data_IF_966815806296
#
_entry.id   IF_966815806296
#
_cell.length_a   1.000
_cell.length_b   1.000
_cell.length_c   1.000
_cell.angle_alpha   90.00
_cell.angle_beta   90.00
_cell.angle_gamma   90.00
#
_symmetry.space_group_name_H-M   'P 1'
#
loop_
_entity.id
_entity.type
_entity.pdbx_description
1 polymer ?
#
# COMPACT_ATOMS: atom_id res chain seq x y z
N UNK A 1 -17.60 -8.21 3.64
CA UNK A 1 -16.75 -7.89 4.51
C UNK A 1 -15.05 -8.25 4.11
N UNK A 2 -13.98 -7.81 3.59
CA UNK A 2 -12.97 -8.48 3.17
C UNK A 2 -11.89 -9.01 4.76
N UNK A 3 -12.01 -10.15 5.36
CA UNK A 3 -11.39 -10.61 6.33
C UNK A 3 -9.79 -9.94 6.10
N UNK A 4 -9.38 -10.43 7.23
CA UNK A 4 -7.83 -10.09 7.11
C UNK A 4 -6.98 -10.55 6.54
N UNK A 5 -7.44 -12.02 6.57
CA UNK A 5 -6.56 -12.91 6.18
C UNK A 5 -6.49 -13.37 4.16
N UNK A 6 -7.96 -12.58 3.93
CA UNK A 6 -8.46 -12.55 2.16
C UNK A 6 -8.08 -11.33 2.27
N UNK A 7 -7.43 -10.30 3.03
CA UNK A 7 -6.74 -9.01 2.46
C UNK A 7 -4.99 -9.69 2.24
N UNK A 8 -4.64 -10.50 2.92
CA UNK A 8 -3.40 -10.56 2.91
C UNK A 8 -3.07 -11.90 1.55
N UNK A 9 -4.40 -12.83 1.67
CA UNK A 9 -4.04 -13.25 0.26
C UNK A 9 -4.54 -12.37 -0.83
N UNK A 10 -5.25 -11.51 -0.85
CA UNK A 10 -5.24 -11.12 -2.09
C UNK A 10 -3.64 -9.90 -1.98
N UNK A 11 -3.35 -9.57 -1.53
CA UNK A 11 -1.82 -8.48 -0.95
C UNK A 11 -0.66 -9.73 -1.72
N UNK A 12 -0.75 -11.39 -1.51
CA UNK A 12 0.45 -12.04 -1.78
C UNK A 12 0.44 -12.23 -3.02
N UNK A 13 -0.61 -12.80 -3.36
CA UNK A 13 -0.85 -13.11 -5.09
C UNK A 13 -0.95 -11.98 -5.92
N UNK A 14 -1.31 -10.83 -5.47
CA UNK A 14 -1.19 -9.09 -6.77
C UNK A 14 0.06 -9.24 -6.42
N UNK A 15 1.14 -9.06 -5.33
CA UNK A 15 2.51 -8.38 -5.28
C UNK A 15 3.34 -9.64 -5.44
N UNK A 16 3.27 -10.64 -5.72
CA UNK A 16 3.92 -12.15 -5.36
C UNK A 16 5.48 -11.96 -4.24
N UNK A 17 4.63 -11.95 -3.29
CA UNK A 17 5.06 -11.55 -1.62
C UNK A 17 4.29 -12.44 -0.85
N UNK A 18 5.13 -13.24 0.26
CA UNK A 18 4.43 -13.92 1.52
C UNK A 18 4.49 -12.58 2.95
N UNK A 19 3.41 -12.09 3.09
CA UNK A 19 2.94 -11.30 4.37
C UNK A 19 2.20 -12.73 4.69
N UNK A 20 2.36 -12.64 6.08
CA UNK A 20 1.81 -13.19 7.40
C UNK A 20 1.02 -12.84 7.84
N UNK A 21 1.47 -10.80 8.09
CA UNK A 21 1.03 -9.99 9.25
C UNK A 21 0.33 -8.85 8.37
N UNK A 22 -0.47 -8.09 8.54
CA UNK A 22 -0.74 -7.01 7.65
C UNK A 22 0.12 -6.03 8.46
N UNK A 23 0.87 -6.01 9.81
CA UNK A 23 2.03 -4.77 10.08
C UNK A 23 2.96 -4.84 8.96
N UNK A 24 3.02 -5.75 8.41
CA UNK A 24 4.13 -5.68 7.09
C UNK A 24 3.86 -4.78 6.25
N UNK A 25 2.53 -4.12 5.97
CA UNK A 25 1.94 -3.32 5.28
C UNK A 25 2.51 -2.05 5.37
N UNK A 26 2.86 -2.04 6.86
CA UNK A 26 2.94 -0.46 7.22
C UNK A 26 4.63 0.11 7.27
N UNK A 27 5.42 -0.64 5.92
CA UNK A 27 6.36 -0.38 5.19
C UNK A 27 6.81 0.84 4.38
N UNK A 28 4.95 0.66 3.51
CA UNK A 28 5.00 1.21 2.76
C UNK A 28 5.05 0.81 1.61
N UNK A 29 6.12 -0.03 1.19
CA UNK A 29 6.25 -0.42 -0.15
C UNK A 29 5.44 -1.30 -0.71
N UNK A 30 4.98 -2.56 -0.04
CA UNK A 30 3.07 -2.98 -0.74
C UNK A 30 2.19 -1.77 -1.28
N UNK A 31 2.11 -0.47 -0.47
CA UNK A 31 1.07 0.29 -0.45
C UNK A 31 1.73 0.96 -2.17
N UNK A 32 2.79 0.92 -2.76
CA UNK A 32 3.75 1.45 -3.56
C UNK A 32 3.06 0.53 -4.84
N UNK A 33 3.42 -0.52 -4.79
CA UNK A 33 3.28 -1.43 -5.40
C UNK A 33 1.49 -1.81 -5.70
N UNK A 34 1.23 -1.74 -4.91
CA UNK A 34 -0.32 -1.83 -5.44
C UNK A 34 -0.66 -0.39 -6.46
N UNK A 35 -0.23 0.64 -5.98
CA UNK A 35 -0.73 1.91 -6.88
C UNK A 35 -0.21 1.72 -8.21
N UNK A 36 1.40 1.01 -8.36
CA UNK A 36 2.01 0.69 -9.35
C UNK A 36 1.35 -0.31 -10.73
N UNK A 37 0.74 -0.90 -9.89
CA UNK A 37 -0.27 -2.11 -10.68
C UNK A 37 -1.58 -1.77 -11.54
N UNK A 38 -1.80 -0.15 -10.80
CA UNK A 38 -2.81 0.41 -11.38
C UNK A 38 -2.96 1.17 -12.17
N UNK A 39 -1.50 2.35 -12.12
CA UNK A 39 -1.01 3.44 -12.94
C UNK A 39 -0.02 3.00 -13.87
N UNK A 40 1.29 2.14 -13.04
CA UNK A 40 2.44 2.14 -14.29
C UNK A 40 3.48 3.73 -13.80
N UNK A 41 3.33 4.12 -13.13
CA UNK A 41 3.83 5.25 -13.18
C UNK A 41 4.87 5.57 -11.83
N UNK A 42 4.19 4.49 -11.01
CA UNK A 42 5.33 4.89 -9.35
C UNK A 42 6.53 4.83 -9.36
N UNK A 43 7.29 5.73 -8.64
CA UNK A 43 8.53 5.74 -8.76
C UNK A 43 9.46 4.72 -7.75
N UNK A 44 8.83 3.25 -8.78
CA UNK A 44 9.83 1.92 -7.59
C UNK A 44 11.15 1.76 -7.64
N UNK A 45 11.77 2.40 -8.45
CA UNK A 45 13.28 2.77 -8.11
C UNK A 45 13.42 3.20 -6.86
N UNK A 46 12.90 4.21 -6.25
CA UNK A 46 12.54 4.92 -5.07
C UNK A 46 12.24 3.84 -3.64
N UNK A 47 11.80 3.16 -4.14
CA UNK A 47 10.67 2.54 -3.12
C UNK A 47 11.55 1.31 -2.32
N UNK A 48 11.69 1.06 -1.52
CA UNK A 48 12.24 -0.37 -0.87
C UNK A 48 11.47 -0.99 -0.17
N UNK A 49 11.14 -1.73 -0.93
CA UNK A 49 10.51 -2.97 -0.57
C UNK A 49 11.19 -3.90 0.60
N UNK A 50 12.07 -4.56 0.91
CA UNK A 50 12.64 -4.67 2.49
C UNK A 50 13.19 -3.67 3.09
N UNK A 51 12.44 -3.14 2.99
CA UNK A 51 12.79 -1.69 4.38
C UNK A 51 12.77 -2.19 6.00
N UNK A 52 13.34 -2.13 6.89
CA UNK A 52 13.50 -3.07 8.21
C UNK A 52 13.91 -1.46 9.00
N UNK A 53 13.76 -0.29 9.30
CA UNK A 53 13.95 1.09 9.53
C UNK A 53 13.13 2.24 9.22
N UNK A 54 12.59 2.53 10.05
CA UNK A 54 11.25 3.82 9.93
C UNK A 54 11.48 4.99 9.02
N UNK A 55 12.85 5.41 9.16
CA UNK A 55 13.31 6.25 7.81
C UNK A 55 12.67 5.99 6.43
N UNK A 56 13.13 4.27 6.20
CA UNK A 56 13.02 3.99 4.92
C UNK A 56 11.31 3.94 4.80
N UNK A 57 10.59 3.65 5.42
CA UNK A 57 9.04 3.63 5.63
C UNK A 57 8.73 4.87 5.50
N UNK A 58 9.14 6.06 6.44
CA UNK A 58 8.95 7.43 5.80
C UNK A 58 9.38 7.44 4.08
N UNK A 59 10.39 7.22 3.22
CA UNK A 59 10.68 7.28 2.62
C UNK A 59 9.46 6.56 1.50
N UNK A 60 9.84 5.73 2.24
CA UNK A 60 8.38 5.21 1.16
C UNK A 60 7.06 5.62 1.26
N UNK A 61 6.67 5.76 1.94
CA UNK A 61 4.82 7.03 2.11
C UNK A 61 5.03 8.24 1.55
N UNK A 62 6.19 8.88 1.87
CA UNK A 62 6.79 10.04 0.55
C UNK A 62 6.36 9.64 -0.45
N UNK A 63 6.76 8.72 -1.11
CA UNK A 63 6.49 8.11 -2.65
C UNK A 63 5.40 8.01 -2.68
N UNK A 64 4.54 7.39 -1.79
CA UNK A 64 3.20 7.24 -2.31
C UNK A 64 2.09 8.16 -1.93
N UNK A 65 2.59 9.57 -1.13
CA UNK A 65 1.86 10.77 -0.97
C UNK A 65 2.06 11.43 -2.23
N UNK A 66 3.00 11.35 -2.98
CA UNK A 66 3.21 12.00 -4.41
C UNK A 66 2.55 11.94 -4.84
N UNK A 67 2.83 10.48 -5.25
CA UNK A 67 1.70 9.61 -6.04
C UNK A 67 -0.44 9.93 -6.03
N UNK A 68 -0.53 9.52 -4.80
CA UNK A 68 -2.02 10.71 -4.39
C UNK A 68 -1.97 11.86 -4.89
N UNK A 69 -0.90 12.36 -5.03
CA UNK A 69 -0.81 14.31 -5.18
C UNK A 69 -1.69 14.13 -6.55
N UNK A 70 -0.72 13.65 -7.54
CA UNK A 70 -0.68 13.62 -8.86
C UNK A 70 -1.75 13.34 -9.29
N UNK A 71 -2.27 12.12 -8.92
CA UNK A 71 -3.63 11.41 -9.03
C UNK A 71 -4.89 12.17 -8.62
N UNK A 72 -4.55 12.88 -7.53
CA UNK A 72 -5.33 13.47 -6.98
C UNK A 72 -6.86 13.08 -6.23
N UNK A 73 -5.97 12.02 -5.54
CA UNK A 73 -6.99 11.02 -4.58
C UNK A 73 -6.87 11.92 -3.53
N UNK A 74 -8.19 12.24 -3.25
CA UNK A 74 -8.44 12.52 -1.74
C UNK A 74 -8.13 11.90 -0.65
N UNK A 75 -7.86 10.99 -0.32
CA UNK A 75 -8.11 10.07 0.86
C UNK A 75 -6.80 10.87 1.89
N UNK A 76 -6.36 10.98 2.73
CA UNK A 76 -5.52 11.17 3.83
C UNK A 76 -5.06 9.68 3.85
N UNK A 77 -3.48 10.16 4.09
CA UNK A 77 -2.62 8.97 4.54
C UNK A 77 -2.20 9.01 5.80
N UNK A 78 -2.66 8.44 6.82
CA UNK A 78 -2.12 8.71 8.25
C UNK A 78 -0.91 7.98 8.37
N UNK A 79 0.42 8.99 8.12
CA UNK A 79 1.90 8.20 7.71
C UNK A 79 2.29 7.72 9.44
N UNK A 80 2.36 8.80 9.85
CA UNK A 80 2.72 8.94 11.51
C UNK A 80 1.68 7.48 12.16
N UNK A 81 0.82 6.94 11.77
CA UNK A 81 0.03 5.92 12.54
C UNK A 81 0.36 4.44 11.92
N UNK A 82 0.80 5.04 10.00
CA UNK A 82 0.88 3.00 9.37
C UNK A 82 1.99 2.87 9.72
N UNK A 83 3.06 3.72 10.13
CA UNK A 83 4.61 3.80 9.61
C UNK A 83 5.14 2.86 11.68
N UNK A 84 4.16 3.38 12.28
CA UNK A 84 3.94 2.17 13.66
C UNK A 84 3.94 0.78 13.45
N UNK A 85 3.49 0.05 12.26
CA UNK A 85 3.49 -1.19 11.85
C UNK A 85 1.54 -1.46 13.04
N UNK A 86 1.24 -0.03 13.25
CA UNK A 86 -0.03 -1.11 14.10
C UNK A 86 -1.39 -1.59 12.84
N UNK A 87 -1.96 -2.56 13.30
CA UNK A 87 -2.33 -3.46 13.14
C UNK A 87 -3.88 -3.06 12.48
N UNK A 88 -4.39 -2.45 13.59
CA UNK A 88 -5.86 -1.48 12.83
C UNK A 88 -5.85 -0.35 11.99
N UNK A 89 -4.95 0.62 12.38
CA UNK A 89 -4.52 1.39 11.05
C UNK A 89 -4.14 0.81 9.35
N UNK A 90 -2.99 -0.15 9.78
CA UNK A 90 -2.42 -0.76 8.62
C UNK A 90 -3.90 -1.64 7.71
N UNK A 91 -4.95 -2.24 8.43
CA UNK A 91 -5.95 -3.37 8.60
C UNK A 91 -6.89 -1.97 7.46
N UNK A 92 -7.33 -0.83 8.14
CA UNK A 92 -8.48 -0.11 7.16
C UNK A 92 -7.86 0.61 6.44
N UNK A 93 -6.03 1.37 6.49
CA UNK A 93 -5.64 1.67 4.86
C UNK A 93 -5.86 0.28 4.19
N UNK A 94 -5.54 -1.14 4.13
CA UNK A 94 -5.40 -2.12 3.56
C UNK A 94 -6.76 -2.36 2.87
N UNK A 95 -7.37 -2.32 3.26
CA UNK A 95 -9.18 -2.20 3.13
C UNK A 95 -9.47 -1.21 2.18
N UNK A 96 -9.46 -0.05 2.58
CA UNK A 96 -9.97 1.39 1.86
C UNK A 96 -8.84 0.98 -0.17
N UNK A 97 -7.17 0.74 0.23
CA UNK A 97 -6.86 0.69 -0.99
C UNK A 97 -7.12 -0.60 -2.20
N UNK A 98 -7.38 -1.86 -1.30
CA UNK A 98 -7.85 -2.94 -1.91
C UNK A 98 -9.43 -2.49 -2.81
N UNK A 99 -9.82 -1.64 -2.23
CA UNK A 99 -11.84 -1.42 -2.79
C UNK A 99 -11.38 -0.18 -3.26
N UNK A 100 -10.08 1.01 -3.95
CA UNK A 100 -9.19 1.68 -5.03
C UNK A 100 -9.05 1.24 -6.23
N UNK A 101 -8.30 -0.16 -5.55
CA UNK A 101 -7.67 -1.00 -6.80
C UNK A 101 -8.90 -1.63 -7.47
N UNK A 102 -9.80 -2.36 -6.52
CA UNK A 102 -10.71 -2.93 -7.02
C UNK A 102 -11.67 -1.60 -8.23
N UNK A 103 -11.89 -0.70 -8.37
CA UNK A 103 -12.77 0.63 -8.94
C UNK A 103 -12.05 1.19 -9.91
N UNK A 104 -10.79 0.78 -9.49
CA UNK A 104 -9.47 1.43 -11.19
C UNK A 104 -8.99 0.43 -11.48
N UNK A 105 -8.59 -0.96 -11.42
CA UNK A 105 -7.87 -1.73 -12.15
C UNK A 105 -9.27 -2.37 -13.18
N UNK A 106 -10.25 -2.35 -13.15
CA UNK A 106 -10.92 -3.13 -13.97
C UNK A 106 -11.26 -1.71 -15.18
N UNK A 107 -10.37 -0.90 -15.81
CA UNK A 107 -10.67 -0.53 -16.43
C UNK A 107 -10.19 -0.94 -17.86
N UNK A 108 -9.26 -2.38 -17.80
CA UNK A 108 -9.38 -3.17 -18.88
C UNK A 108 -10.02 -4.46 -18.97
N UNK A 109 -11.38 -4.14 -19.74
CA UNK A 109 -11.98 -4.56 -20.19
C UNK A 109 -13.50 -4.13 -21.28
#
# INVERSE_FOLDING_TARGET
MSSRTDLLAWVNELLQINYTKVEQCGSGGAYCQIMDSIYGDVPMNRVKMSAKHEYEYLANFKVLQNVFKAKRIDKPIPVEKLVKCKMQDNLEFLQWIKKFWEANYGGQG
#
